data_IF_809475799074
#
_entry.id   IF_809475799074
#
_cell.length_a   1.000
_cell.length_b   1.000
_cell.length_c   1.000
_cell.angle_alpha   90.00
_cell.angle_beta   90.00
_cell.angle_gamma   90.00
#
_symmetry.space_group_name_H-M   'P 1'
#
loop_
_entity.id
_entity.type
_entity.pdbx_description
1 polymer ?
#
# COMPACT_ATOMS: atom_id res chain seq x y z
N UNK A 1 16.82 0.68 7.82
CA UNK A 1 18.33 1.18 7.05
C UNK A 1 17.65 1.34 5.55
N UNK A 2 18.23 2.88 5.23
CA UNK A 2 18.00 3.58 3.86
C UNK A 2 18.86 1.97 2.46
N UNK A 3 18.39 1.63 2.18
CA UNK A 3 19.00 0.71 0.75
C UNK A 3 19.37 1.10 0.00
N UNK A 4 20.57 1.97 0.10
CA UNK A 4 21.20 2.89 -0.97
C UNK A 4 21.82 2.20 -2.10
N UNK A 5 21.38 0.88 -2.37
CA UNK A 5 21.77 0.28 -3.47
C UNK A 5 21.11 0.00 -4.59
N UNK A 6 19.97 0.25 -3.59
CA UNK A 6 18.53 -0.02 -4.94
C UNK A 6 18.20 1.54 -5.58
N UNK A 7 17.83 1.65 -6.90
CA UNK A 7 17.59 2.81 -7.69
C UNK A 7 16.05 3.36 -6.78
N UNK A 8 16.69 5.30 -6.78
CA UNK A 8 15.74 5.58 -6.58
C UNK A 8 14.16 5.13 -6.34
N UNK A 9 14.21 5.34 -7.26
CA UNK A 9 12.42 4.75 -7.39
C UNK A 9 11.81 3.79 -7.25
N UNK A 10 12.94 2.63 -6.87
CA UNK A 10 12.72 1.26 -5.90
C UNK A 10 12.93 1.34 -4.72
N UNK A 11 13.41 2.69 -3.88
CA UNK A 11 13.20 2.75 -2.31
C UNK A 11 11.96 2.97 -1.73
N UNK A 12 12.23 3.15 -0.68
CA UNK A 12 10.72 3.60 -0.10
C UNK A 12 11.17 4.67 1.04
N UNK A 13 10.31 5.43 1.19
CA UNK A 13 10.42 7.22 2.10
C UNK A 13 9.54 6.97 2.96
N UNK A 14 9.58 7.85 4.06
CA UNK A 14 8.88 8.42 5.20
C UNK A 14 7.58 8.62 5.08
N UNK A 15 6.59 8.11 5.45
CA UNK A 15 5.36 8.68 5.02
C UNK A 15 4.72 9.65 6.32
N UNK A 16 3.61 10.30 6.26
CA UNK A 16 3.07 10.78 6.96
C UNK A 16 1.32 10.86 6.86
N UNK A 17 0.68 11.00 8.23
CA UNK A 17 -0.52 11.02 7.92
C UNK A 17 -0.63 12.68 7.34
N UNK A 18 -1.64 12.81 6.40
CA UNK A 18 -1.94 14.02 6.04
C UNK A 18 -2.95 15.00 6.37
N UNK A 19 -4.28 13.84 6.38
CA UNK A 19 -5.39 14.30 7.19
C UNK A 19 -5.64 13.31 8.36
N UNK A 20 -6.89 13.48 8.94
CA UNK A 20 -7.51 12.64 10.03
C UNK A 20 -8.69 13.25 10.47
N UNK A 21 -9.69 12.43 10.24
CA UNK A 21 -11.07 12.70 11.14
C UNK A 21 -12.23 11.90 11.63
N UNK A 22 -12.77 11.62 12.65
CA UNK A 22 -12.68 12.84 13.54
C UNK A 22 -11.24 13.73 14.44
N UNK A 23 -11.37 14.78 14.29
CA UNK A 23 -9.82 15.18 15.10
C UNK A 23 -10.08 15.01 16.43
N UNK A 24 -10.76 15.26 17.38
CA UNK A 24 -10.86 15.37 18.77
C UNK A 24 -12.18 14.05 19.31
N UNK A 25 -11.00 12.89 20.10
CA UNK A 25 -12.24 11.59 20.23
C UNK A 25 -11.23 11.50 21.90
N UNK A 26 -11.62 12.57 23.03
CA UNK A 26 -11.10 12.05 24.19
C UNK A 26 -10.95 10.55 24.62
N UNK A 27 -11.85 9.83 24.58
CA UNK A 27 -11.97 8.53 24.96
C UNK A 27 -10.82 7.53 24.02
N UNK A 28 -10.37 8.19 22.75
CA UNK A 28 -9.47 6.90 22.03
C UNK A 28 -8.50 8.73 20.87
N UNK A 29 -7.95 8.66 21.82
CA UNK A 29 -6.62 9.43 21.36
C UNK A 29 -6.10 8.71 19.55
N UNK A 30 -6.05 9.79 18.85
CA UNK A 30 -5.36 9.08 17.50
C UNK A 30 -4.01 9.26 17.53
N UNK A 31 -3.42 8.24 17.55
CA UNK A 31 -2.03 7.73 17.34
C UNK A 31 -1.58 8.04 16.06
N UNK A 32 -0.97 8.70 15.81
CA UNK A 32 -0.76 9.31 14.28
C UNK A 32 0.60 8.26 13.24
N UNK A 33 1.53 8.26 14.62
CA UNK A 33 2.57 7.29 14.15
C UNK A 33 2.77 5.50 14.09
N UNK A 34 1.40 5.11 15.15
CA UNK A 34 1.55 3.66 14.58
C UNK A 34 0.24 3.65 13.62
N UNK A 35 -0.59 4.25 13.00
CA UNK A 35 -1.44 4.32 12.38
C UNK A 35 -1.13 4.60 10.61
N UNK A 36 -0.26 5.91 10.95
CA UNK A 36 0.84 5.87 9.90
C UNK A 36 1.62 4.27 8.92
N UNK A 37 2.02 3.68 9.99
CA UNK A 37 3.54 2.68 10.02
C UNK A 37 2.39 1.26 9.53
N UNK A 38 1.14 1.25 9.99
CA UNK A 38 -0.19 0.72 9.86
C UNK A 38 -0.87 0.73 8.12
N UNK A 39 -0.68 1.85 8.14
CA UNK A 39 -1.73 2.13 6.45
C UNK A 39 -0.17 2.00 5.70
N UNK A 40 1.02 2.73 5.51
CA UNK A 40 2.12 2.25 4.73
C UNK A 40 3.30 1.72 5.76
N UNK A 41 3.23 0.39 5.38
CA UNK A 41 4.28 -0.69 6.35
C UNK A 41 5.38 -0.67 5.50
N UNK A 42 5.08 -0.24 4.18
CA UNK A 42 7.03 -0.39 3.44
C UNK A 42 7.14 0.94 3.42
N UNK A 43 6.60 2.14 3.81
CA UNK A 43 6.80 3.59 3.46
C UNK A 43 5.95 4.17 2.25
N UNK A 44 6.26 5.28 1.81
CA UNK A 44 5.99 5.70 0.63
C UNK A 44 6.78 5.61 -0.21
N UNK A 45 6.15 5.07 -1.86
CA UNK A 45 7.14 5.04 -2.77
C UNK A 45 6.73 5.95 -4.08
N UNK A 46 7.71 6.20 -4.90
CA UNK A 46 7.29 6.72 -6.52
C UNK A 46 7.40 5.86 -7.54
N UNK A 47 6.45 6.12 -8.31
CA UNK A 47 6.53 5.35 -9.58
C UNK A 47 6.07 6.37 -10.67
N UNK A 48 6.57 5.87 -11.90
CA UNK A 48 6.49 6.66 -13.33
C UNK A 48 5.46 6.18 -14.46
N UNK A 49 4.86 7.09 -15.14
CA UNK A 49 3.67 6.30 -15.94
C UNK A 49 4.07 5.20 -16.87
N UNK A 50 4.95 4.67 -16.47
CA UNK A 50 5.45 3.23 -16.95
C UNK A 50 5.10 1.92 -16.26
N UNK A 51 4.90 1.97 -14.59
CA UNK A 51 4.84 1.11 -13.51
C UNK A 51 3.38 1.02 -13.80
N UNK A 52 3.34 -0.13 -13.09
CA UNK A 52 1.31 -0.36 -12.65
C UNK A 52 1.02 0.44 -11.59
N UNK A 53 0.22 1.22 -11.36
CA UNK A 53 -0.50 2.05 -10.30
C UNK A 53 -1.81 1.74 -10.23
N UNK A 54 -2.54 0.78 -10.41
CA UNK A 54 -3.58 0.24 -9.67
C UNK A 54 -4.08 0.49 -8.08
N UNK A 55 -4.87 0.68 -7.53
CA UNK A 55 -4.90 0.64 -6.29
C UNK A 55 -5.17 -0.63 -5.59
N UNK A 56 -4.76 -0.22 -4.77
CA UNK A 56 -3.88 -1.54 -3.64
C UNK A 56 -5.00 -1.85 -2.26
N UNK A 57 -5.63 -2.74 -1.88
CA UNK A 57 -5.94 -2.78 -0.44
C UNK A 57 -5.28 -3.63 0.32
N UNK A 58 -5.34 -3.59 1.35
CA UNK A 58 -4.77 -3.90 2.93
C UNK A 58 -5.46 -3.76 4.03
N UNK A 59 -5.55 -4.57 4.98
CA UNK A 59 -6.14 -4.70 6.04
C UNK A 59 -5.22 -4.67 7.31
N UNK A 60 -5.50 -4.14 8.45
CA UNK A 60 -5.01 -3.96 9.93
C UNK A 60 -5.49 -4.59 10.77
N UNK A 61 -4.86 -4.63 12.07
CA UNK A 61 -5.86 -4.97 13.39
C UNK A 61 -5.01 -4.53 14.26
N UNK A 62 -5.75 -3.60 15.32
CA UNK A 62 -5.02 -2.82 15.99
C UNK A 62 -5.65 -3.40 17.31
N UNK A 63 -4.88 -4.10 18.48
CA UNK A 63 -5.24 -4.74 19.45
C UNK A 63 -4.92 -3.87 20.80
N UNK A 64 -5.36 -3.15 21.60
CA UNK A 64 -5.53 -2.74 23.04
C UNK A 64 -5.13 -3.51 24.05
N UNK A 65 -4.83 -2.87 24.73
CA UNK A 65 -4.43 -3.31 26.50
C UNK A 65 -5.42 -4.27 26.80
N UNK A 66 -6.98 -3.59 26.91
CA UNK A 66 -7.50 -4.12 26.93
C UNK A 66 -8.26 -5.64 26.14
N UNK A 67 -7.77 -6.20 25.26
CA UNK A 67 -8.32 -6.84 24.31
C UNK A 67 -9.24 -6.66 23.31
N UNK A 68 -9.47 -5.16 22.98
CA UNK A 68 -10.49 -5.05 22.13
C UNK A 68 -9.93 -4.93 20.94
N UNK A 69 -10.66 -5.07 20.01
CA UNK A 69 -9.72 -4.98 18.12
C UNK A 69 -10.35 -3.82 17.87
N UNK A 70 -9.71 -3.33 16.86
CA UNK A 70 -10.00 -2.69 15.64
C UNK A 70 -9.54 -2.97 14.53
N UNK A 71 -10.57 -2.54 13.47
CA UNK A 71 -10.17 -3.46 12.51
C UNK A 71 -10.16 -1.95 11.21
N UNK A 72 -8.65 -1.73 10.65
CA UNK A 72 -8.09 -0.88 9.40
C UNK A 72 -7.78 -1.31 7.97
N UNK A 73 -8.87 -0.69 7.52
CA UNK A 73 -8.85 -0.82 6.11
C UNK A 73 -8.43 0.18 5.28
N UNK A 74 -6.97 -0.25 4.25
CA UNK A 74 -6.56 0.95 3.14
C UNK A 74 -6.85 0.49 2.10
N UNK A 75 -6.74 1.93 1.35
CA UNK A 75 -6.75 1.76 -0.16
C UNK A 75 -5.59 2.60 -0.10
N UNK A 76 -4.30 2.27 -0.68
CA UNK A 76 -3.11 2.78 -1.44
C UNK A 76 -3.63 2.75 -3.16
N UNK A 77 -3.07 4.32 -3.25
CA UNK A 77 -3.27 4.71 -4.87
C UNK A 77 -2.04 5.30 -5.01
N UNK A 78 -1.86 6.15 -6.31
CA UNK A 78 -1.11 6.63 -6.78
C UNK A 78 -1.09 8.29 -7.18
N UNK A 79 -0.67 9.04 -6.66
CA UNK A 79 -1.31 10.93 -7.40
C UNK A 79 0.28 11.24 -8.18
N UNK A 80 -0.31 12.12 -9.30
CA UNK A 80 0.83 12.99 -9.96
C UNK A 80 1.47 13.75 -8.90
N UNK A 81 2.68 13.78 -8.79
CA UNK A 81 3.42 15.22 -8.23
C UNK A 81 3.58 16.31 -8.96
N UNK A 82 3.00 17.09 -8.43
CA UNK A 82 3.18 18.50 -8.84
C UNK A 82 4.19 19.36 -8.40
N UNK A 83 4.58 18.73 -7.32
CA UNK A 83 5.61 19.78 -6.58
C UNK A 83 7.43 19.48 -7.48
N UNK A 84 7.22 20.47 -8.21
CA UNK A 84 8.69 20.74 -8.96
C UNK A 84 9.90 20.51 -7.86
N UNK A 85 9.50 20.89 -6.68
CA UNK A 85 10.77 20.90 -5.64
C UNK A 85 10.59 18.99 -5.69
N UNK A 86 10.35 18.36 -5.23
CA UNK A 86 10.21 16.86 -4.82
C UNK A 86 10.79 15.90 -6.47
N UNK A 87 9.92 16.90 -7.70
CA UNK A 87 10.15 15.95 -8.99
C UNK A 87 11.97 16.19 -9.22
N UNK A 88 12.50 17.60 -8.72
CA UNK A 88 14.19 17.75 -9.04
C UNK A 88 14.95 17.17 -7.63
N UNK A 89 14.17 16.73 -6.86
CA UNK A 89 14.77 16.03 -5.78
C UNK A 89 15.19 14.93 -5.81
N UNK A 90 14.43 14.00 -6.57
CA UNK A 90 14.18 12.77 -7.09
C UNK A 90 15.15 12.90 -8.47
N UNK A 91 15.04 13.40 -9.54
CA UNK A 91 16.16 14.06 -10.09
C UNK A 91 17.83 13.72 -9.66
N UNK A 92 18.16 14.32 -8.88
CA UNK A 92 19.34 14.44 -8.01
C UNK A 92 19.30 13.50 -7.27
N UNK A 93 18.31 12.47 -6.85
CA UNK A 93 18.90 11.05 -6.10
C UNK A 93 19.33 9.90 -6.87
N UNK A 94 18.96 10.71 -8.70
CA UNK A 94 19.11 9.69 -9.51
C UNK A 94 20.28 9.88 -10.29
N UNK A 95 20.71 11.07 -10.28
CA UNK A 95 22.07 11.68 -10.66
C UNK A 95 23.11 11.53 -9.71
N UNK A 96 23.05 11.36 -8.61
CA UNK A 96 24.12 10.75 -7.24
C UNK A 96 24.33 9.22 -7.32
N UNK A 97 22.89 8.60 -7.72
CA UNK A 97 22.84 6.72 -7.28
C UNK A 97 23.83 6.73 -8.61
N UNK A 98 23.92 6.99 -10.07
CA UNK A 98 24.11 6.74 -11.15
C UNK A 98 25.99 7.24 -10.80
N UNK A 99 26.36 8.08 -10.34
CA UNK A 99 27.71 8.69 -10.10
C UNK A 99 28.28 7.54 -9.72
N UNK A 100 27.24 6.91 -8.41
CA UNK A 100 28.09 6.32 -7.50
C UNK A 100 28.18 4.65 -8.10
N UNK A 101 27.15 4.54 -8.79
CA UNK A 101 27.24 2.87 -9.44
C UNK A 101 28.70 3.04 -10.47
N UNK A 102 28.68 4.28 -11.16
CA UNK A 102 29.92 3.94 -12.04
C UNK A 102 31.40 4.45 -11.68
N UNK A 103 31.11 4.63 -10.36
CA UNK A 103 32.43 5.03 -9.10
C UNK A 103 32.71 3.67 -9.26
N UNK A 104 31.90 3.07 -8.44
CA UNK A 104 32.06 1.17 -8.15
C UNK A 104 32.82 0.01 -8.95
N UNK A 105 32.03 0.91 -9.99
CA UNK A 105 32.28 -0.34 -11.36
C UNK A 105 33.83 -0.47 -11.69
N UNK A 106 34.27 1.19 -11.80
CA UNK A 106 35.71 1.55 -12.29
C UNK A 106 36.53 1.48 -11.31
N UNK A 107 36.48 1.41 -9.93
CA UNK A 107 37.29 0.95 -8.92
C UNK A 107 37.48 -1.00 -8.61
N UNK A 108 36.52 -1.49 -9.08
CA UNK A 108 36.71 -2.82 -9.83
C UNK A 108 37.51 -3.31 -10.81
N UNK A 109 37.33 -2.64 -11.45
CA UNK A 109 38.12 -3.20 -12.65
C UNK A 109 39.62 -2.98 -12.27
N UNK A 110 39.69 -1.93 -11.52
CA UNK A 110 41.23 -1.86 -11.11
C UNK A 110 42.03 -2.49 -10.16
N UNK A 111 41.54 -3.53 -10.17
CA UNK A 111 42.21 -4.62 -8.52
C UNK A 111 42.38 -5.85 -9.77
N UNK A 112 42.32 -6.37 -11.39
CA UNK A 112 42.12 -7.57 -11.66
C UNK A 112 43.04 -7.44 -13.24
N UNK A 113 45.05 -7.49 -12.70
CA UNK A 113 45.66 -7.72 -13.41
C UNK A 113 46.11 -9.36 -12.95
N UNK A 114 45.52 -10.06 -13.86
CA UNK A 114 45.77 -11.17 -14.50
C UNK A 114 44.69 -12.16 -15.16
N UNK A 115 44.46 -12.17 -16.63
CA UNK A 115 44.41 -13.07 -17.11
C UNK A 115 43.95 -12.95 -18.81
N UNK A 116 45.01 -13.54 -19.89
CA UNK A 116 45.56 -13.09 -20.98
C UNK A 116 43.96 -13.66 -22.26
N UNK A 117 43.83 -12.97 -23.29
CA UNK A 117 43.30 -13.55 -23.83
C UNK A 117 42.02 -13.99 -24.44
N UNK A 118 40.75 -12.81 -24.28
CA UNK A 118 39.80 -13.50 -25.45
C UNK A 118 39.06 -12.35 -26.01
N UNK A 119 38.63 -12.68 -27.79
CA UNK A 119 37.65 -11.71 -28.05
C UNK A 119 36.54 -11.01 -27.87
N UNK A 120 36.89 -9.41 -28.41
CA UNK A 120 35.29 -8.92 -28.55
C UNK A 120 34.37 -9.53 -28.25
N UNK A 121 33.43 -8.65 -27.84
CA UNK A 121 31.96 -8.80 -27.36
C UNK A 121 31.39 -7.28 -27.38
N UNK A 122 31.32 -6.67 -28.30
CA UNK A 122 30.78 -5.30 -27.92
C UNK A 122 29.15 -5.60 -28.01
N UNK A 123 28.51 -6.97 -27.26
CA UNK A 123 27.02 -6.69 -27.34
C UNK A 123 26.44 -6.60 -26.00
N UNK A 124 27.34 -6.46 -24.74
CA UNK A 124 26.89 -6.52 -23.15
C UNK A 124 27.24 -5.59 -22.81
N UNK A 125 27.99 -4.04 -23.71
CA UNK A 125 27.94 -2.93 -22.57
C UNK A 125 26.82 -1.97 -22.93
N UNK A 126 25.74 -2.63 -24.31
CA UNK A 126 24.89 -1.86 -24.76
C UNK A 126 23.45 -2.88 -24.22
N UNK A 127 23.57 -3.96 -23.44
CA UNK A 127 22.34 -4.50 -22.68
C UNK A 127 22.80 -4.10 -21.61
N UNK A 128 23.61 -3.73 -20.58
CA UNK A 128 23.40 -3.11 -19.64
C UNK A 128 23.11 -1.63 -19.57
N UNK A 129 23.71 -0.51 -20.72
CA UNK A 129 23.20 0.57 -20.71
C UNK A 129 21.87 0.72 -21.53
N UNK A 130 21.23 -0.36 -22.03
CA UNK A 130 19.73 -0.57 -22.28
C UNK A 130 18.69 -1.00 -20.51
N UNK A 131 19.54 -1.37 -20.16
CA UNK A 131 18.46 -1.92 -18.83
C UNK A 131 19.03 -1.04 -17.99
N UNK A 132 19.80 0.05 -18.09
CA UNK A 132 20.21 1.48 -17.34
C UNK A 132 19.12 2.29 -17.49
N UNK A 133 18.90 2.38 -18.91
CA UNK A 133 17.87 3.41 -19.66
C UNK A 133 16.18 2.94 -19.25
N UNK A 134 16.03 2.16 -18.86
CA UNK A 134 14.39 1.45 -17.94
C UNK A 134 13.95 1.86 -17.02
N UNK A 135 15.47 2.41 -16.00
CA UNK A 135 14.89 2.26 -14.62
C UNK A 135 15.17 4.23 -14.26
N UNK A 136 16.19 4.61 -15.08
CA UNK A 136 16.59 6.24 -15.14
C UNK A 136 15.13 7.44 -15.08
N UNK A 137 14.85 7.97 -14.38
CA UNK A 137 13.95 9.09 -14.04
C UNK A 137 14.54 10.44 -14.87
N UNK A 138 13.73 10.67 -15.84
CA UNK A 138 14.02 12.37 -16.32
C UNK A 138 13.23 13.21 -16.12
N UNK A 139 13.25 14.14 -15.24
CA UNK A 139 12.28 15.00 -15.09
C UNK A 139 11.39 15.18 -16.48
N UNK A 140 12.38 15.72 -17.47
CA UNK A 140 11.44 16.43 -18.85
C UNK A 140 10.88 15.67 -19.48
N UNK A 141 11.08 14.34 -19.12
CA UNK A 141 9.97 12.96 -20.04
C UNK A 141 9.49 12.40 -19.24
N UNK A 142 9.50 12.05 -18.01
CA UNK A 142 8.61 11.31 -17.04
C UNK A 142 7.60 12.20 -15.79
N UNK A 143 6.44 11.61 -16.05
CA UNK A 143 5.72 11.76 -14.62
C UNK A 143 6.00 11.46 -13.57
N UNK A 144 6.49 11.94 -12.36
CA UNK A 144 6.56 11.52 -10.97
C UNK A 144 4.94 10.78 -10.58
N UNK A 145 4.63 9.79 -10.01
CA UNK A 145 3.81 9.77 -8.82
C UNK A 145 4.60 9.17 -7.51
N UNK A 146 3.57 9.60 -6.24
CA UNK A 146 3.67 9.13 -4.92
C UNK A 146 2.79 8.58 -4.55
N UNK A 147 2.76 7.44 -3.69
CA UNK A 147 1.99 6.48 -3.50
C UNK A 147 1.02 7.61 -2.23
N UNK A 148 -0.15 7.43 -1.93
CA UNK A 148 -0.91 7.83 -1.27
C UNK A 148 -2.32 6.68 -0.74
N UNK A 149 -2.88 7.14 0.79
CA UNK A 149 -3.86 5.97 1.03
C UNK A 149 -4.57 6.91 2.02
N UNK A 150 -6.15 6.03 1.45
CA UNK A 150 -7.13 6.07 2.54
C UNK A 150 -6.99 5.20 3.65
N UNK A 151 -7.33 5.80 4.63
CA UNK A 151 -7.87 4.60 5.84
C UNK A 151 -8.93 4.59 6.39
N UNK A 152 -10.04 3.50 6.13
CA UNK A 152 -11.08 3.61 7.05
C UNK A 152 -11.10 3.01 8.53
N UNK A 153 -11.04 2.75 9.56
CA UNK A 153 -11.17 1.87 11.06
C UNK A 153 -12.34 1.73 11.22
N UNK A 154 -12.75 0.75 12.01
CA UNK A 154 -13.63 -0.03 12.02
C UNK A 154 -14.15 -0.63 13.29
N UNK A 155 -14.66 -1.15 13.99
CA UNK A 155 -14.89 -1.87 15.69
C UNK A 155 -14.99 -3.12 14.93
N UNK A 156 -15.67 -3.51 13.63
CA UNK A 156 -15.84 -5.00 13.06
C UNK A 156 -15.29 -5.36 11.95
N UNK A 157 -15.10 -6.23 11.48
CA UNK A 157 -14.27 -6.43 10.22
C UNK A 157 -14.86 -6.73 8.91
N UNK A 158 -15.99 -5.25 8.60
CA UNK A 158 -16.62 -5.56 7.49
C UNK A 158 -15.63 -5.23 6.08
N UNK A 159 -14.75 -6.35 5.96
CA UNK A 159 -13.71 -6.09 4.69
C UNK A 159 -14.01 -5.32 3.28
N UNK A 160 -15.43 -6.15 2.56
CA UNK A 160 -16.19 -5.87 1.59
C UNK A 160 -16.85 -4.76 1.66
N UNK A 161 -17.46 -4.40 2.70
CA UNK A 161 -18.06 -2.92 3.11
C UNK A 161 -17.18 -1.82 2.45
N UNK A 162 -16.15 -1.97 3.51
CA UNK A 162 -15.13 -0.34 3.42
C UNK A 162 -14.23 -0.64 2.14
N UNK A 163 -13.72 -1.68 1.69
CA UNK A 163 -13.24 -1.84 0.76
C UNK A 163 -14.16 -1.50 -0.79
N UNK A 164 -15.95 -1.53 -0.69
CA UNK A 164 -16.41 -0.97 -2.01
C UNK A 164 -16.59 0.83 -1.55
N UNK A 165 -16.81 0.94 0.11
CA UNK A 165 -16.59 2.37 0.27
C UNK A 165 -15.81 3.14 -0.23
N UNK A 166 -14.05 2.76 0.41
CA UNK A 166 -13.04 3.36 -0.02
C UNK A 166 -13.03 3.81 -1.58
N UNK A 167 -13.19 2.59 -2.05
CA UNK A 167 -12.76 2.68 -3.94
C UNK A 167 -14.10 3.64 -4.18
N UNK A 168 -15.23 3.57 -3.78
CA UNK A 168 -15.71 4.61 -4.44
C UNK A 168 -15.90 5.91 -3.76
N UNK A 169 -15.12 6.09 -2.83
CA UNK A 169 -14.49 7.59 -2.40
C UNK A 169 -13.62 7.87 -3.28
N UNK A 170 -12.71 7.18 -3.53
CA UNK A 170 -11.62 7.64 -4.20
C UNK A 170 -11.65 7.81 -5.87
N UNK A 171 -12.72 7.44 -6.35
CA UNK A 171 -13.03 7.20 -7.77
C UNK A 171 -13.94 8.77 -7.62
N UNK A 172 -14.60 9.22 -6.86
CA UNK A 172 -14.96 10.74 -6.30
C UNK A 172 -13.74 11.44 -6.72
N UNK A 173 -13.32 10.90 -5.69
CA UNK A 173 -11.80 12.37 -5.38
C UNK A 173 -10.95 12.84 -6.79
N UNK A 174 -11.22 11.58 -7.69
CA UNK A 174 -10.22 11.28 -8.70
C UNK A 174 -10.70 11.91 -10.09
N UNK A 175 -12.11 11.69 -9.78
CA UNK A 175 -13.50 11.85 -10.99
C UNK A 175 -13.18 13.38 -11.48
N UNK A 176 -13.46 13.95 -12.70
CA UNK A 176 -13.61 15.03 -13.54
C UNK A 176 -15.06 15.42 -13.05
N UNK A 177 -16.15 14.58 -13.05
CA UNK A 177 -17.01 14.98 -12.91
C UNK A 177 -17.66 14.67 -11.37
N UNK A 178 -18.15 15.84 -11.06
CA UNK A 178 -18.49 16.06 -9.62
C UNK A 178 -19.23 15.04 -8.81
N UNK A 179 -19.40 14.19 -7.75
CA UNK A 179 -20.27 13.14 -7.13
C UNK A 179 -21.01 14.05 -6.33
N UNK A 180 -22.86 13.06 -6.78
CA UNK A 180 -24.06 14.05 -6.17
C UNK A 180 -24.35 15.02 -4.93
N UNK A 181 -23.10 14.49 -4.19
CA UNK A 181 -23.25 15.30 -2.72
C UNK A 181 -21.66 15.65 -2.63
N UNK A 182 -21.28 16.77 -1.75
CA UNK A 182 -20.14 17.12 -1.38
C UNK A 182 -18.77 15.67 -0.48
N UNK A 183 -17.87 15.42 -0.33
CA UNK A 183 -17.51 14.25 -0.49
C UNK A 183 -17.63 14.33 1.39
N UNK A 184 -17.72 15.64 2.23
CA UNK A 184 -18.10 15.37 3.54
C UNK A 184 -18.95 14.70 3.78
N UNK A 185 -20.31 15.04 3.26
CA UNK A 185 -21.54 14.32 3.28
C UNK A 185 -21.39 12.45 3.41
N UNK A 186 -20.54 12.27 2.44
CA UNK A 186 -20.06 10.50 2.66
C UNK A 186 -19.40 10.29 3.94
N UNK A 187 -18.36 11.24 4.16
CA UNK A 187 -17.64 10.78 5.33
C UNK A 187 -18.61 11.18 6.64
N UNK A 188 -19.41 12.02 6.51
CA UNK A 188 -20.30 12.45 7.46
C UNK A 188 -21.35 11.40 7.71
N UNK A 189 -21.58 10.68 6.83
CA UNK A 189 -22.84 9.41 6.88
C UNK A 189 -22.20 8.48 7.21
N UNK A 190 -21.11 7.90 6.87
CA UNK A 190 -20.73 6.46 7.49
C UNK A 190 -19.84 6.63 8.76
N UNK A 191 -20.05 8.02 9.14
CA UNK A 191 -19.05 8.38 10.26
C UNK A 191 -20.23 8.31 11.62
N UNK A 192 -21.67 8.81 11.38
CA UNK A 192 -22.40 9.37 12.08
C UNK A 192 -23.77 8.79 12.34
N UNK A 193 -23.89 8.48 10.90
CA UNK A 193 -25.50 8.18 10.47
C UNK A 193 -25.86 6.43 9.92
N UNK A 194 -24.83 5.82 9.74
CA UNK A 194 -24.79 4.25 9.40
C UNK A 194 -24.47 3.32 10.75
N UNK A 195 -25.34 3.24 11.05
CA UNK A 195 -25.44 2.35 12.54
C UNK A 195 -24.26 0.67 12.16
N UNK A 196 -23.94 0.20 13.03
CA UNK A 196 -23.71 -1.07 13.23
C UNK A 196 -24.92 -2.08 13.09
N UNK A 197 -24.71 -3.21 12.28
CA UNK A 197 -25.96 -4.01 11.78
C UNK A 197 -26.08 -4.83 13.12
N UNK A 198 -27.33 -5.08 13.46
CA UNK A 198 -27.58 -6.24 14.66
C UNK A 198 -27.10 -7.29 14.62
N UNK A 199 -27.03 -8.50 15.39
CA UNK A 199 -26.25 -9.52 15.25
C UNK A 199 -27.59 -10.38 14.72
N UNK A 200 -27.36 -10.88 13.33
CA UNK A 200 -28.34 -11.81 12.63
C UNK A 200 -28.90 -10.72 11.62
N UNK A 201 -28.17 -10.11 11.31
CA UNK A 201 -29.15 -8.70 10.59
C UNK A 201 -27.77 -8.34 9.40
N UNK A 202 -28.66 -8.40 8.06
CA UNK A 202 -27.91 -7.16 7.20
C UNK A 202 -28.30 -5.60 6.93
N UNK A 203 -27.12 -4.95 6.51
CA UNK A 203 -27.12 -3.34 6.48
C UNK A 203 -27.05 -3.02 4.80
N UNK A 204 -27.81 -2.21 4.73
CA UNK A 204 -28.24 -1.09 2.99
C UNK A 204 -27.69 0.08 3.32
N UNK A 205 -26.36 -0.04 2.91
CA UNK A 205 -26.62 2.03 3.28
C UNK A 205 -25.49 2.35 1.89
N UNK A 206 -25.70 3.82 1.57
CA UNK A 206 -25.39 4.26 0.52
C UNK A 206 -24.02 5.13 0.64
N UNK A 207 -22.88 4.20 -0.22
CA UNK A 207 -21.74 4.99 -0.57
C UNK A 207 -22.01 5.97 -1.60
N UNK A 208 -20.61 6.58 -2.45
CA UNK A 208 -20.54 7.81 -3.02
C UNK A 208 -21.82 7.43 -4.57
N UNK A 209 -21.35 6.36 -4.69
CA UNK A 209 -22.13 5.74 -6.65
C UNK A 209 -23.48 5.04 -6.06
N UNK A 210 -23.26 4.10 -5.22
CA UNK A 210 -23.66 2.36 -5.26
C UNK A 210 -23.54 2.09 -3.56
N UNK A 211 -25.46 1.18 -3.37
CA UNK A 211 -25.24 1.06 -2.06
C UNK A 211 -24.37 -0.06 -2.07
N UNK A 212 -23.80 -0.09 -0.87
CA UNK A 212 -23.04 -1.13 -0.01
C UNK A 212 -24.03 -2.01 1.19
N UNK A 213 -23.84 -3.13 1.08
CA UNK A 213 -24.63 -3.85 1.97
C UNK A 213 -23.77 -4.52 3.09
N UNK A 214 -23.81 -4.89 4.24
CA UNK A 214 -22.50 -5.65 4.93
C UNK A 214 -23.89 -6.25 6.04
N UNK A 215 -23.21 -7.62 6.74
CA UNK A 215 -24.15 -8.77 6.89
C UNK A 215 -23.35 -8.70 8.58
N UNK A 216 -24.00 -8.59 9.73
CA UNK A 216 -23.07 -9.12 11.17
C UNK A 216 -24.29 -10.65 11.34
N UNK A 217 -22.82 -12.10 11.49
CA UNK A 217 -23.64 -13.12 11.81
C UNK A 217 -24.45 -13.09 13.44
N UNK A 218 -25.16 -14.23 12.84
CA UNK A 218 -26.00 -14.12 14.48
C UNK A 218 -25.09 -15.22 15.52
N UNK A 219 -25.60 -14.80 16.71
CA UNK A 219 -24.91 -15.82 18.17
C UNK A 219 -24.69 -17.36 17.36
N UNK A 220 -24.91 -18.14 16.67
CA UNK A 220 -25.15 -19.50 16.47
C UNK A 220 -24.54 -19.86 14.66
N UNK A 221 -24.01 -18.74 14.73
CA UNK A 221 -23.34 -18.83 12.98
C UNK A 221 -22.10 -18.76 13.47
N UNK A 222 -21.02 -18.87 12.37
CA UNK A 222 -19.68 -18.70 12.24
C UNK A 222 -19.37 -17.04 12.64
N UNK A 223 -18.07 -17.48 13.05
CA UNK A 223 -17.40 -15.77 13.21
C UNK A 223 -17.60 -14.67 12.01
N UNK A 224 -17.50 -13.31 12.13
CA UNK A 224 -17.58 -12.79 11.15
C UNK A 224 -16.38 -12.76 10.37
N UNK A 225 -16.32 -13.30 9.14
CA UNK A 225 -15.35 -13.25 8.00
C UNK A 225 -15.77 -12.43 7.09
N UNK A 226 -15.01 -11.27 6.66
CA UNK A 226 -15.60 -10.72 5.43
C UNK A 226 -14.30 -11.25 4.39
N UNK A 227 -13.44 -12.05 4.35
CA UNK A 227 -12.29 -11.68 3.91
C UNK A 227 -12.22 -13.16 3.06
N UNK A 228 -11.88 -12.65 1.98
CA UNK A 228 -12.32 -13.69 0.61
C UNK A 228 -11.67 -14.91 1.19
N UNK A 229 -11.70 -16.55 1.41
CA UNK A 229 -11.32 -17.12 1.42
C UNK A 229 -10.58 -17.90 0.61
N UNK A 230 -11.39 -17.88 -0.61
CA UNK A 230 -10.59 -18.25 -1.92
C UNK A 230 -9.14 -17.64 -2.24
N UNK A 231 -8.88 -16.45 -1.94
CA UNK A 231 -7.79 -16.04 -1.92
C UNK A 231 -7.01 -16.68 -1.45
N UNK A 232 -7.02 -17.19 -0.14
CA UNK A 232 -6.26 -17.65 0.93
C UNK A 232 -5.39 -19.20 0.67
N UNK A 233 -6.69 -19.60 -0.38
CA UNK A 233 -6.31 -21.02 -1.26
C UNK A 233 -5.47 -21.07 -2.14
N UNK A 234 -5.65 -19.78 -2.92
CA UNK A 234 -4.92 -19.51 -4.36
C UNK A 234 -4.03 -19.63 -3.90
N UNK A 235 -3.38 -18.25 -2.81
CA UNK A 235 -2.01 -18.06 -2.53
C UNK A 235 -0.60 -19.02 -1.40
N UNK A 236 -2.00 -19.41 -0.83
CA UNK A 236 -0.99 -20.86 -0.07
C UNK A 236 -1.05 -22.00 -0.77
N UNK A 237 -2.35 -22.13 -1.30
CA UNK A 237 -2.27 -24.16 -1.98
C UNK A 237 -2.68 -25.00 -0.33
N UNK A 238 -3.14 -26.05 -0.76
CA UNK A 238 -3.84 -27.07 0.42
C UNK A 238 -2.95 -27.43 1.42
N UNK A 239 -1.73 -27.97 0.70
CA UNK A 239 -0.42 -28.44 1.59
C UNK A 239 0.01 -26.90 2.79
N UNK A 240 0.63 -25.54 2.19
CA UNK A 240 1.09 -24.98 2.88
C UNK A 240 -0.35 -24.46 4.49
N UNK A 241 -1.36 -24.41 3.56
CA UNK A 241 -2.86 -24.06 4.97
C UNK A 241 -2.60 -24.82 5.66
N UNK A 242 -2.32 -26.85 5.26
CA UNK A 242 -2.76 -27.51 6.51
C UNK A 242 -1.46 -27.18 7.59
N UNK A 243 -0.11 -26.63 7.22
CA UNK A 243 0.86 -26.13 7.98
C UNK A 243 0.49 -25.11 8.52
N UNK A 244 -0.21 -24.47 7.93
CA UNK A 244 -0.73 -22.84 8.43
C UNK A 244 -1.39 -23.50 9.75
N UNK A 245 -2.30 -24.37 9.68
CA UNK A 245 -3.15 -24.79 10.77
C UNK A 245 -2.86 -25.73 11.81
N UNK A 246 -2.17 -26.01 10.96
CA UNK A 246 -1.12 -27.45 12.07
C UNK A 246 -0.31 -26.37 13.32
N UNK A 247 0.88 -25.54 12.70
CA UNK A 247 1.34 -24.66 13.40
C UNK A 247 0.07 -23.92 14.37
N UNK A 248 -0.72 -23.32 14.30
CA UNK A 248 -1.96 -22.79 15.17
C UNK A 248 -2.62 -23.18 15.55
N UNK A 249 -2.93 -24.78 15.76
CA UNK A 249 -3.15 -25.73 16.40
C UNK A 249 -2.15 -26.24 17.98
N UNK A 250 -0.80 -25.54 17.39
CA UNK A 250 0.89 -25.86 18.31
C UNK A 250 0.79 -24.57 18.78
N UNK A 251 0.40 -23.35 18.42
CA UNK A 251 0.72 -22.73 19.09
C UNK A 251 2.21 -21.87 18.34
N UNK A 252 2.41 -22.43 17.32
CA UNK A 252 3.85 -21.64 16.87
C UNK A 252 3.84 -20.40 16.69
N UNK A 253 4.95 -19.80 16.37
CA UNK A 253 5.45 -18.60 15.75
C UNK A 253 4.83 -18.65 14.46
N UNK A 254 4.13 -18.14 13.74
CA UNK A 254 4.30 -17.87 12.19
C UNK A 254 4.30 -16.62 11.40
N UNK A 255 5.03 -16.59 10.74
CA UNK A 255 5.68 -15.64 9.50
C UNK A 255 4.92 -15.82 8.34
N UNK A 256 3.98 -15.01 8.06
CA UNK A 256 3.58 -15.18 6.30
C UNK A 256 4.73 -14.00 5.76
N UNK A 257 4.77 -14.23 4.49
CA UNK A 257 5.35 -12.89 3.70
C UNK A 257 4.85 -13.06 2.40
N UNK A 258 4.66 -11.58 1.98
CA UNK A 258 4.04 -11.80 0.26
C UNK A 258 4.77 -10.78 0.14
N UNK A 259 5.31 -10.55 -1.08
CA UNK A 259 5.59 -9.55 -1.98
C UNK A 259 4.75 -8.50 -2.57
#
# INVERSE_FOLDING_TARGET
>A
GENFDQSPLRRTFKSKVLAHYPQNIEWNPFDQDAVNMLCMPKGLSFRTQADNRDPQLHSFIITREDGSRTYGFVLTFYEEVTSKQICTAMQTLYQMHNAEQYSSVCASSSCSMDSLASSIDEGDATSLAKLQRYNSYDISRDTLYVSKCICLITPLPFMQACRKFLVQLYKAVTSQQPPPLPLESYIHNILYEVPLPPPGRSLKFYGVYEPIICQRPGPNELPLSDYPLREVFELLGLENLVQVFTCVLLEMQILLYSQ
#
